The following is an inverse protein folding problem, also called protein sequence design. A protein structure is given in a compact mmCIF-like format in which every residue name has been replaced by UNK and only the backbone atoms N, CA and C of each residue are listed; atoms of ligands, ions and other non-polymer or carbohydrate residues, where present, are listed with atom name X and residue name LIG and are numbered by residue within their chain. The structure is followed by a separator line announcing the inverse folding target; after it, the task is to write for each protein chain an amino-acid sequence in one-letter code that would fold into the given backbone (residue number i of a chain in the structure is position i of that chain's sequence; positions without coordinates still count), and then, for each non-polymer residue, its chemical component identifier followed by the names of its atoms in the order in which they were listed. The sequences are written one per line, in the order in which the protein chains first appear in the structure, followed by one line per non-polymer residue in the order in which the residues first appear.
data_IF_722273952107
#
_entry.id   IF_722273952107
#
_cell.length_a   1.000
_cell.length_b   1.000
_cell.length_c   1.000
_cell.angle_alpha   90.00
_cell.angle_beta   90.00
_cell.angle_gamma   90.00
#
_symmetry.space_group_name_H-M   'P 1'
#
loop_
_entity.id
_entity.type
_entity.pdbx_description
1 polymer ?
#
# COMPACT_ATOMS: atom_id res chain seq x y z
N UNK A 1 37.97 29.34 3.58
CA UNK A 1 38.87 30.28 3.85
C UNK A 1 40.62 29.95 3.67
N UNK A 2 41.18 29.22 4.55
CA UNK A 2 42.46 28.79 4.22
C UNK A 2 43.14 28.42 3.01
N UNK A 3 41.99 27.32 2.37
CA UNK A 3 42.02 26.38 1.24
C UNK A 3 41.61 27.35 0.60
N UNK A 4 41.47 28.29 0.02
CA UNK A 4 41.18 29.53 -0.87
C UNK A 4 42.16 30.33 -0.77
N UNK A 5 43.26 30.31 0.45
CA UNK A 5 44.57 31.43 0.41
C UNK A 5 44.02 32.56 1.14
N UNK A 6 43.21 32.48 1.54
CA UNK A 6 42.80 33.77 2.21
C UNK A 6 43.24 33.21 4.16
N UNK A 7 43.94 34.45 4.03
CA UNK A 7 44.70 34.38 6.05
C UNK A 7 43.48 34.61 6.96
N UNK A 8 43.32 33.74 7.71
CA UNK A 8 42.37 33.92 8.62
C UNK A 8 42.94 33.64 10.25
N UNK A 9 42.17 34.86 10.77
CA UNK A 9 43.30 35.19 12.12
C UNK A 9 42.55 33.82 13.20
N UNK A 10 43.48 33.37 13.92
CA UNK A 10 43.19 32.39 15.03
C UNK A 10 41.83 32.50 15.67
N UNK A 11 41.24 33.66 16.21
CA UNK A 11 40.29 34.28 16.68
C UNK A 11 39.13 34.65 16.13
N UNK A 12 39.17 34.52 14.58
CA UNK A 12 37.80 35.28 14.22
C UNK A 12 36.66 34.96 14.07
N UNK A 13 35.79 35.60 14.40
CA UNK A 13 34.51 34.78 14.51
C UNK A 13 33.94 34.31 13.57
N UNK A 14 32.92 33.63 13.31
CA UNK A 14 31.99 32.84 12.04
C UNK A 14 31.90 34.56 11.11
N UNK A 15 30.96 35.18 11.58
CA UNK A 15 30.79 36.60 11.06
C UNK A 15 31.60 37.18 10.10
N UNK A 16 32.88 37.01 10.44
CA UNK A 16 34.36 37.54 9.90
C UNK A 16 34.94 36.76 9.29
N UNK A 17 34.67 35.23 9.13
CA UNK A 17 35.47 34.38 7.86
C UNK A 17 34.12 34.02 6.90
N UNK A 18 33.05 34.45 7.06
CA UNK A 18 31.89 34.90 6.17
C UNK A 18 32.37 36.13 5.61
N UNK A 19 32.71 37.06 5.87
CA UNK A 19 32.58 38.28 5.43
C UNK A 19 34.25 38.13 3.95
N UNK A 20 34.98 37.61 5.05
CA UNK A 20 36.25 37.44 3.94
C UNK A 20 36.25 36.12 3.12
N UNK A 21 35.27 34.98 3.12
CA UNK A 21 34.87 34.69 2.05
C UNK A 21 34.15 35.09 0.42
N UNK A 22 32.76 35.80 1.29
CA UNK A 22 32.13 36.52 0.22
C UNK A 22 32.50 37.68 -0.30
N UNK A 23 33.68 38.33 0.54
CA UNK A 23 34.74 39.60 -0.51
C UNK A 23 35.24 39.11 -1.44
N UNK A 24 35.96 37.75 -1.42
CA UNK A 24 37.06 37.53 -2.12
C UNK A 24 36.54 37.13 -3.76
N UNK A 25 37.31 37.75 -4.64
CA UNK A 25 37.37 37.61 -5.80
C UNK A 25 36.66 35.82 -6.28
N UNK A 26 37.38 34.86 -6.31
CA UNK A 26 37.00 33.68 -6.68
C UNK A 26 35.73 33.12 -5.63
N UNK A 27 34.89 33.75 -5.11
CA UNK A 27 33.73 33.47 -4.03
C UNK A 27 32.58 33.51 -5.77
N UNK A 28 32.15 32.52 -5.88
CA UNK A 28 31.27 33.09 -7.07
C UNK A 28 29.76 32.73 -6.26
N UNK A 29 28.96 33.30 -5.81
CA UNK A 29 27.71 33.40 -5.75
C UNK A 29 26.81 33.30 -6.12
N UNK A 30 26.65 32.80 -7.16
CA UNK A 30 25.39 32.51 -8.30
C UNK A 30 25.92 30.72 -8.10
N UNK A 31 27.35 30.34 -8.08
CA UNK A 31 27.47 28.81 -8.41
C UNK A 31 26.89 28.60 -6.70
N UNK A 32 27.50 28.83 -5.82
CA UNK A 32 26.70 28.66 -4.07
C UNK A 32 25.41 28.60 -4.42
N UNK A 33 24.48 29.55 -4.80
CA UNK A 33 23.23 29.17 -5.12
C UNK A 33 22.55 28.10 -5.16
N UNK A 34 23.23 28.06 -6.64
CA UNK A 34 22.84 26.83 -7.57
C UNK A 34 22.99 25.50 -7.07
N UNK A 35 24.14 25.56 -6.77
CA UNK A 35 24.24 24.04 -5.63
C UNK A 35 23.29 24.15 -4.45
N UNK A 36 22.95 24.60 -3.46
CA UNK A 36 22.23 25.23 -2.48
C UNK A 36 20.34 24.50 -3.00
N UNK A 37 20.31 25.30 -4.26
CA UNK A 37 18.93 24.73 -4.91
C UNK A 37 18.90 23.38 -5.38
N UNK A 38 20.32 23.17 -6.10
CA UNK A 38 20.39 21.60 -6.54
C UNK A 38 19.76 20.38 -5.34
N UNK A 39 20.64 20.51 -3.91
CA UNK A 39 20.36 20.20 -3.23
C UNK A 39 19.25 19.91 -2.64
N UNK A 40 18.26 20.87 -2.75
CA UNK A 40 16.85 21.38 -2.01
C UNK A 40 16.35 20.54 -3.15
N UNK A 41 16.65 20.31 -4.10
CA UNK A 41 15.61 20.12 -5.31
C UNK A 41 15.52 18.33 -5.24
N UNK A 42 17.02 18.19 -5.06
CA UNK A 42 17.36 16.11 -4.88
C UNK A 42 16.86 15.74 -3.63
N UNK A 43 16.62 16.72 -2.66
CA UNK A 43 15.61 16.38 -1.36
C UNK A 43 14.42 16.39 -1.99
N UNK A 44 13.98 17.19 -2.47
CA UNK A 44 12.26 17.42 -2.29
C UNK A 44 12.27 15.88 -3.65
N UNK A 45 12.70 15.70 -4.32
CA UNK A 45 12.23 14.60 -5.30
C UNK A 45 12.67 13.42 -4.62
N UNK A 46 13.54 13.34 -4.01
CA UNK A 46 13.82 12.34 -3.39
C UNK A 46 12.92 11.85 -2.51
N UNK A 47 12.06 12.90 -1.15
CA UNK A 47 11.09 12.61 -0.62
C UNK A 47 9.75 12.03 -1.52
N UNK A 48 9.82 12.70 -2.72
CA UNK A 48 8.30 12.19 -3.27
C UNK A 48 8.62 11.08 -3.63
N UNK A 49 9.91 10.62 -4.46
CA UNK A 49 10.22 9.41 -5.24
C UNK A 49 9.79 8.00 -4.20
N UNK A 50 9.88 8.42 -2.69
CA UNK A 50 10.17 7.39 -1.47
C UNK A 50 8.38 7.57 -1.35
N UNK A 51 8.00 8.59 -1.27
CA UNK A 51 6.17 8.19 -0.78
C UNK A 51 5.36 7.77 -2.24
N UNK A 52 6.01 7.88 -3.26
CA UNK A 52 5.71 6.92 -4.16
C UNK A 52 5.47 5.95 -4.44
N UNK A 53 6.82 5.44 -3.66
CA UNK A 53 7.31 3.78 -3.97
C UNK A 53 6.76 3.17 -2.48
N UNK A 54 6.54 4.08 -1.74
CA UNK A 54 5.58 3.57 -0.44
C UNK A 54 4.16 2.99 -0.94
N UNK A 55 3.56 4.03 -1.25
CA UNK A 55 2.35 4.16 -1.98
C UNK A 55 1.92 2.77 -2.88
N UNK A 56 3.00 2.70 -3.59
CA UNK A 56 2.88 1.67 -4.84
C UNK A 56 2.95 0.02 -3.86
N UNK A 57 3.89 0.02 -2.90
CA UNK A 57 4.06 -1.03 -2.23
C UNK A 57 2.59 -1.38 -1.45
N UNK A 58 1.88 -0.60 -0.60
CA UNK A 58 0.61 -0.72 -0.22
C UNK A 58 0.05 -0.82 -1.18
N UNK A 59 -0.48 -0.72 -2.06
CA UNK A 59 -1.15 -0.83 -3.29
C UNK A 59 -0.95 -2.28 -3.48
N UNK A 60 -0.06 -2.57 -3.95
CA UNK A 60 0.34 -4.24 -4.41
C UNK A 60 0.25 -5.16 -3.14
N UNK A 61 0.75 -4.77 -1.89
CA UNK A 61 0.02 -5.76 -0.79
C UNK A 61 -1.27 -6.02 -0.34
N UNK A 62 -1.90 -4.65 -0.87
CA UNK A 62 -3.68 -4.70 -0.97
C UNK A 62 -3.88 -5.52 -1.68
N UNK A 63 -3.46 -5.62 -2.98
CA UNK A 63 -4.23 -6.79 -4.25
C UNK A 63 -3.83 -7.69 -3.83
N UNK A 64 -2.55 -8.30 -3.42
CA UNK A 64 -1.90 -9.69 -2.81
C UNK A 64 -3.07 -9.88 -1.62
N UNK A 65 -3.76 -9.39 -0.54
CA UNK A 65 -4.38 -9.85 0.33
C UNK A 65 -5.70 -10.26 -0.20
N UNK A 66 -6.02 -9.11 -0.96
CA UNK A 66 -7.59 -9.47 -1.72
C UNK A 66 -7.41 -10.58 -2.47
N UNK A 67 -6.83 -11.16 -3.73
CA UNK A 67 -6.41 -12.45 -4.27
C UNK A 67 -5.99 -13.59 -3.32
N UNK A 68 -5.68 -13.39 -2.04
CA UNK A 68 -5.52 -14.24 -1.19
C UNK A 68 -6.77 -14.79 -0.59
N UNK A 69 -7.61 -13.77 -0.05
CA UNK A 69 -9.02 -13.86 0.07
C UNK A 69 -10.20 -14.45 -0.95
N UNK A 70 -9.84 -14.11 -1.84
CA UNK A 70 -10.62 -14.92 -3.25
C UNK A 70 -9.79 -15.67 -3.13
N UNK A 71 -8.71 -16.26 -2.85
CA UNK A 71 -8.81 -17.59 -2.93
C UNK A 71 -9.34 -18.51 -2.25
N UNK A 72 -8.89 -18.10 -0.70
CA UNK A 72 -9.47 -18.75 -0.08
C UNK A 72 -11.01 -19.34 0.28
N UNK A 73 -11.98 -18.04 -0.29
CA UNK A 73 -13.18 -18.32 -0.33
C UNK A 73 -13.48 -19.69 -1.38
N UNK A 74 -12.86 -19.30 -2.55
CA UNK A 74 -12.93 -20.14 -3.39
C UNK A 74 -12.66 -21.86 -2.98
N UNK A 75 -11.60 -22.26 -2.19
CA UNK A 75 -11.35 -22.88 -1.39
C UNK A 75 -12.65 -23.60 -0.74
N UNK A 76 -13.19 -22.50 0.31
CA UNK A 76 -13.86 -23.02 1.43
C UNK A 76 -15.15 -23.29 0.74
N UNK A 77 -15.42 -22.54 -0.48
CA UNK A 77 -16.69 -23.19 -1.01
C UNK A 77 -16.63 -24.45 -1.41
N UNK A 78 -15.57 -24.73 -2.58
CA UNK A 78 -15.40 -26.44 -2.56
C UNK A 78 -14.99 -26.94 -1.58
N UNK A 79 -14.84 -26.64 -0.32
CA UNK A 79 -14.66 -27.99 0.88
C UNK A 79 -16.39 -28.04 0.92
N UNK A 80 -17.13 -27.27 1.56
CA UNK A 80 -18.35 -26.87 2.00
C UNK A 80 -18.82 -27.67 0.51
N UNK A 81 -19.36 -27.47 -0.76
CA UNK A 81 -19.99 -28.62 -1.75
C UNK A 81 -18.97 -29.80 -1.55
N UNK A 82 -18.16 -30.26 -1.28
CA UNK A 82 -17.80 -31.56 -1.19
C UNK A 82 -18.05 -32.24 0.07
N UNK A 83 -18.42 -31.80 1.39
CA UNK A 83 -19.14 -31.64 2.65
C UNK A 83 -20.50 -31.95 2.33
N UNK A 84 -21.26 -31.08 1.60
CA UNK A 84 -22.84 -31.66 1.41
C UNK A 84 -22.54 -33.03 0.21
N UNK A 85 -21.67 -32.92 -0.71
CA UNK A 85 -22.17 -34.22 -1.55
C UNK A 85 -21.45 -35.56 -0.51
N UNK A 86 -20.70 -35.60 0.41
CA UNK A 86 -20.66 -36.47 1.57
C UNK A 86 -21.76 -37.06 2.32
N UNK A 87 -22.84 -35.70 2.56
CA UNK A 87 -23.90 -35.89 2.72
C UNK A 87 -24.70 -36.68 2.33
N UNK A 88 -24.77 -36.82 0.60
CA UNK A 88 -25.94 -37.05 -0.60
C UNK A 88 -25.25 -38.60 -0.75
N UNK A 89 -24.31 -39.16 -0.13
CA UNK A 89 -23.28 -40.23 -1.31
C UNK A 89 -24.76 -41.37 -0.49
N UNK A 90 -25.35 -42.39 -1.17
CA UNK A 90 -25.98 -43.16 -0.43
C UNK A 90 -24.95 -44.75 -0.14
N UNK A 91 -25.04 -44.68 1.22
CA UNK A 91 -24.78 -46.32 1.48
C UNK A 91 -25.49 -47.43 0.53
N UNK A 92 -25.12 -48.18 -0.63
CA UNK A 92 -25.46 -49.23 -0.74
C UNK A 92 -27.23 -49.82 -0.74
N UNK A 93 -27.89 -49.51 -1.92
CA UNK A 93 -29.21 -49.62 -2.11
C UNK A 93 -30.40 -49.24 -1.22
N UNK A 94 -30.81 -48.56 -1.35
CA UNK A 94 -31.90 -48.05 -0.81
C UNK A 94 -32.37 -46.66 -1.73
N UNK A 95 -33.70 -46.63 -2.25
CA UNK A 95 -34.19 -45.46 -3.00
C UNK A 95 -33.78 -44.50 -2.27
N UNK A 96 -32.57 -43.44 -2.85
CA UNK A 96 -32.36 -42.23 -2.25
C UNK A 96 -33.10 -40.58 -2.85
N UNK A 97 -34.17 -41.08 -2.03
CA UNK A 97 -35.04 -39.41 -2.04
C UNK A 97 -34.34 -38.39 -1.20
N UNK A 98 -33.82 -37.52 -2.03
CA UNK A 98 -33.23 -36.28 -1.87
C UNK A 98 -34.13 -35.74 -0.93
N UNK A 99 -34.45 -35.05 0.37
CA UNK A 99 -35.42 -34.42 1.62
C UNK A 99 -34.97 -33.21 1.20
N UNK A 100 -33.66 -32.98 0.92
CA UNK A 100 -33.37 -31.46 1.03
C UNK A 100 -33.34 -30.83 -0.70
N UNK A 101 -34.08 -31.29 -1.37
CA UNK A 101 -34.95 -29.78 -1.94
C UNK A 101 -35.65 -29.45 -1.57
N UNK A 102 -35.04 -27.99 -0.99
CA UNK A 102 -35.86 -26.99 0.23
C UNK A 102 -37.52 -27.01 -0.09
N UNK A 103 -37.92 -27.55 0.67
CA UNK A 103 -39.73 -27.95 0.52
C UNK A 103 -40.07 -26.42 1.07
N UNK A 104 -39.66 -25.29 0.81
CA UNK A 104 -40.15 -23.53 0.80
C UNK A 104 -41.50 -23.82 0.69
N UNK A 105 -42.16 -25.04 -0.18
CA UNK A 105 -43.60 -24.89 -0.33
C UNK A 105 -44.43 -25.12 1.21
N UNK A 106 -43.71 -25.70 1.84
CA UNK A 106 -44.13 -26.42 3.07
C UNK A 106 -44.00 -25.75 4.49
N UNK A 107 -43.18 -24.91 4.37
CA UNK A 107 -43.46 -24.04 5.05
C UNK A 107 -43.10 -22.50 5.23
N UNK A 108 -43.85 -22.27 3.64
CA UNK A 108 -44.46 -21.15 3.53
C UNK A 108 -46.28 -21.29 3.88
N UNK A 109 -46.62 -20.50 4.58
CA UNK A 109 -48.49 -20.56 4.67
C UNK A 109 -48.72 -20.53 3.21
N UNK A 110 -49.80 -20.98 2.63
CA UNK A 110 -50.84 -20.85 1.69
C UNK A 110 -51.00 -19.53 1.77
N UNK A 111 -51.06 -18.26 0.56
CA UNK A 111 -51.07 -17.24 0.69
C UNK A 111 -53.02 -17.47 0.36
N UNK A 112 -53.94 -17.09 1.05
CA UNK A 112 -55.20 -17.04 0.30
C UNK A 112 -55.63 -15.51 0.51
N UNK A 113 -56.07 -15.07 -0.94
CA UNK A 113 -56.09 -13.78 -0.84
C UNK A 113 -58.08 -13.64 -0.76
N UNK A 114 -58.28 -14.06 -0.23
CA UNK A 114 -59.95 -13.98 0.93
C UNK A 114 -59.49 -13.84 1.82
N UNK A 115 -58.51 -13.75 2.53
CA UNK A 115 -58.36 -13.20 4.26
C UNK A 115 -58.00 -11.81 4.25
N UNK A 116 -57.09 -10.91 3.53
CA UNK A 116 -57.04 -9.90 3.29
C UNK A 116 -58.51 -8.79 2.68
#
# INVERSE_FOLDING_TARGET
AEEMGLKVPPNAKVIQIKKLITENEAYDEEFCLNVLQNIIDDRVEKERSEKLNREKEEEQNRILKEKEQEQNFELEKLRLQIEAQKFIQPSSGLTSSCPVILQLKKLLPEYNPKED
#
